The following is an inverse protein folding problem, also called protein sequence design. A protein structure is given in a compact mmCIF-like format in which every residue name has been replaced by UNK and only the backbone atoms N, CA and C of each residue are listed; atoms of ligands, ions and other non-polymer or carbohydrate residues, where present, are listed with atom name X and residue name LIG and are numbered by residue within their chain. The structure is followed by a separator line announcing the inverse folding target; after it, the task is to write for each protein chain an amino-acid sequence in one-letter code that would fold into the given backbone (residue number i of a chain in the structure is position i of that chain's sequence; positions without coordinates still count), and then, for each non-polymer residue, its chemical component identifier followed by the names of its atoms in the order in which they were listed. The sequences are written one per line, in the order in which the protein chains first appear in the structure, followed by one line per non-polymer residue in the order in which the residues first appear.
data_IF_887720458993
#
_entry.id   IF_887720458993
#
_cell.length_a   1.000
_cell.length_b   1.000
_cell.length_c   1.000
_cell.angle_alpha   90.00
_cell.angle_beta   90.00
_cell.angle_gamma   90.00
#
_symmetry.space_group_name_H-M   'P 1'
#
loop_
_entity.id
_entity.type
_entity.pdbx_description
1 polymer ?
#
# COMPACT_ATOMS: atom_id res chain seq x y z
N UNK A 1 -62.31 -30.71 28.06
CA UNK A 1 -60.94 -32.05 27.40
C UNK A 1 -61.59 -32.08 25.90
N UNK A 2 -60.04 -31.89 25.28
CA UNK A 2 -59.07 -30.62 25.46
C UNK A 2 -58.11 -29.82 24.20
N UNK A 3 -58.23 -28.66 24.39
CA UNK A 3 -56.95 -28.34 23.89
C UNK A 3 -56.95 -27.75 22.54
N UNK A 4 -55.54 -27.19 22.09
CA UNK A 4 -54.59 -25.95 22.99
C UNK A 4 -54.30 -24.98 22.29
N UNK A 5 -53.60 -23.49 22.43
CA UNK A 5 -52.43 -22.89 22.41
C UNK A 5 -52.96 -21.33 21.89
N UNK A 6 -52.44 -20.43 22.56
CA UNK A 6 -51.96 -18.99 21.93
C UNK A 6 -50.77 -19.15 20.93
N UNK A 7 -50.98 -18.12 20.41
CA UNK A 7 -49.91 -17.81 19.25
C UNK A 7 -49.98 -15.89 18.52
N UNK A 8 -48.76 -15.66 19.35
CA UNK A 8 -48.65 -14.13 19.17
C UNK A 8 -47.76 -14.13 17.81
N UNK A 9 -48.43 -13.22 17.31
CA UNK A 9 -47.71 -12.71 15.38
C UNK A 9 -47.93 -11.63 14.85
N UNK A 10 -48.49 -10.45 15.31
CA UNK A 10 -48.99 -9.15 14.83
C UNK A 10 -47.59 -8.82 13.91
N UNK A 11 -47.41 -9.16 12.35
CA UNK A 11 -46.30 -8.37 11.71
C UNK A 11 -47.06 -7.49 10.83
N UNK A 12 -46.98 -6.55 11.59
CA UNK A 12 -46.63 -5.17 10.51
C UNK A 12 -45.25 -4.56 10.32
N UNK A 13 -45.00 -5.39 9.04
CA UNK A 13 -43.60 -5.16 8.18
C UNK A 13 -44.23 -3.86 7.94
N UNK A 14 -44.43 -2.48 7.88
CA UNK A 14 -44.30 -0.99 7.02
C UNK A 14 -42.97 -0.96 6.49
N UNK A 15 -42.59 -1.62 5.47
CA UNK A 15 -41.65 -1.62 4.69
C UNK A 15 -41.60 -0.93 3.76
N UNK A 16 -42.08 0.36 3.51
CA UNK A 16 -41.89 1.25 2.27
C UNK A 16 -40.84 1.44 1.67
N UNK A 17 -39.67 0.70 1.33
CA UNK A 17 -38.50 1.22 0.49
C UNK A 17 -39.03 2.00 -0.32
N UNK A 18 -38.95 3.43 0.04
CA UNK A 18 -38.85 4.35 -0.81
C UNK A 18 -37.19 4.48 -1.72
N UNK A 19 -36.97 3.68 -2.42
CA UNK A 19 -36.05 3.77 -3.29
C UNK A 19 -35.53 5.33 -3.79
N UNK A 20 -34.96 6.08 -3.30
CA UNK A 20 -34.37 7.46 -3.79
C UNK A 20 -33.55 6.64 -4.43
N UNK A 21 -34.57 7.48 -5.70
CA UNK A 21 -33.64 7.43 -7.06
C UNK A 21 -32.94 8.54 -7.78
N UNK A 22 -31.64 8.28 -7.71
CA UNK A 22 -31.04 9.37 -7.24
C UNK A 22 -30.65 9.67 -9.20
N UNK A 23 -30.87 10.87 -9.38
CA UNK A 23 -30.96 11.83 -10.64
C UNK A 23 -30.23 11.46 -11.05
N UNK A 24 -30.38 10.42 -12.53
CA UNK A 24 -29.15 10.21 -13.15
C UNK A 24 -28.50 11.60 -14.24
N UNK A 25 -27.51 12.25 -14.04
CA UNK A 25 -26.30 12.83 -14.06
C UNK A 25 -26.10 12.39 -15.68
N UNK A 26 -26.84 12.38 -16.17
CA UNK A 26 -26.47 12.18 -17.84
C UNK A 26 -25.37 12.88 -18.13
N UNK A 27 -24.29 12.96 -17.49
CA UNK A 27 -23.04 13.40 -17.82
C UNK A 27 -22.76 13.42 -19.57
N UNK A 28 -23.03 14.24 -20.52
CA UNK A 28 -22.81 14.06 -22.10
C UNK A 28 -21.53 14.14 -22.09
N UNK A 29 -20.85 13.04 -21.62
CA UNK A 29 -19.54 12.95 -22.14
C UNK A 29 -19.17 12.84 -23.57
N UNK A 30 -18.96 13.95 -24.39
CA UNK A 30 -18.75 13.96 -25.91
C UNK A 30 -17.09 13.30 -25.79
N UNK A 31 -17.14 12.10 -26.83
CA UNK A 31 -16.04 11.94 -26.81
C UNK A 31 -15.00 11.70 -26.27
N UNK A 32 -14.92 10.68 -25.16
CA UNK A 32 -13.19 10.69 -24.48
C UNK A 32 -12.84 9.69 -25.59
N UNK A 33 -11.02 9.78 -25.51
CA UNK A 33 -10.73 8.81 -26.41
C UNK A 33 -10.36 8.08 -25.19
N UNK A 34 -11.21 6.66 -24.95
CA UNK A 34 -10.69 5.73 -23.62
C UNK A 34 -9.83 4.74 -23.88
N UNK A 35 -8.77 4.48 -23.43
CA UNK A 35 -7.24 3.90 -23.73
C UNK A 35 -7.19 2.59 -22.29
N UNK A 36 -7.06 1.47 -22.86
CA UNK A 36 -6.73 0.72 -21.91
C UNK A 36 -5.25 0.45 -21.63
N UNK A 37 -4.39 0.90 -20.83
CA UNK A 37 -2.85 0.46 -20.77
C UNK A 37 -2.69 -1.22 -19.41
N UNK A 38 -1.71 -1.88 -20.30
CA UNK A 38 -1.05 -3.22 -19.76
C UNK A 38 0.02 -2.67 -19.74
N UNK A 39 0.94 -2.77 -18.24
CA UNK A 39 2.19 -2.58 -18.04
C UNK A 39 2.88 -2.95 -16.70
N UNK A 40 3.91 -2.26 -16.09
CA UNK A 40 4.56 -2.03 -14.78
C UNK A 40 4.89 -0.92 -14.73
N UNK A 41 4.54 -0.61 -13.19
CA UNK A 41 4.73 0.71 -12.65
C UNK A 41 6.40 1.23 -12.99
N UNK A 42 7.00 2.05 -13.33
CA UNK A 42 8.46 2.26 -13.57
C UNK A 42 8.74 3.25 -12.50
N UNK A 43 7.62 3.90 -12.17
CA UNK A 43 8.09 5.36 -10.89
C UNK A 43 7.31 5.02 -9.66
N UNK A 44 8.12 5.81 -8.66
CA UNK A 44 7.55 5.94 -7.21
C UNK A 44 6.35 6.50 -7.40
N UNK A 45 5.34 6.45 -6.70
CA UNK A 45 3.96 6.70 -6.72
C UNK A 45 3.58 8.21 -5.69
N UNK A 46 3.45 8.88 -6.13
CA UNK A 46 3.73 10.47 -5.42
C UNK A 46 2.27 10.71 -5.14
N UNK A 47 1.96 10.60 -4.06
CA UNK A 47 0.72 11.09 -3.38
C UNK A 47 0.59 12.43 -2.99
N UNK A 48 -0.50 13.81 -3.73
CA UNK A 48 -0.15 14.51 -3.47
C UNK A 48 -1.80 15.40 -3.05
N UNK A 49 -1.89 15.62 -1.90
CA UNK A 49 -2.89 16.17 -1.68
C UNK A 49 -3.46 17.55 -1.75
N UNK A 50 -4.42 17.66 -2.65
CA UNK A 50 -4.90 18.88 -3.50
C UNK A 50 -6.20 19.85 -1.99
N UNK A 51 -5.27 20.72 -1.61
CA UNK A 51 -7.11 21.63 -0.86
C UNK A 51 -7.78 21.80 -1.44
N UNK A 52 -8.73 21.87 -0.70
CA UNK A 52 -10.21 22.57 -0.75
C UNK A 52 -9.91 23.75 -1.29
N UNK A 53 -10.29 24.27 -2.84
CA UNK A 53 -10.27 25.46 -3.14
C UNK A 53 -11.71 26.02 -3.66
N UNK A 54 -12.36 26.85 -3.64
CA UNK A 54 -13.56 27.75 -3.57
C UNK A 54 -14.19 26.66 -4.82
N UNK A 55 -15.28 25.81 -4.22
CA UNK A 55 -16.55 25.32 -4.97
C UNK A 55 -15.97 23.38 -5.25
N UNK A 56 -14.87 22.96 -4.85
CA UNK A 56 -14.26 21.95 -4.58
C UNK A 56 -13.56 20.84 -3.40
N UNK A 57 -14.13 19.80 -3.51
CA UNK A 57 -13.63 19.19 -2.28
C UNK A 57 -12.18 18.59 -2.20
N UNK A 58 -11.91 19.15 -0.71
CA UNK A 58 -10.38 17.91 -0.75
C UNK A 58 -9.82 16.92 -1.35
N UNK A 59 -9.62 17.04 -2.56
CA UNK A 59 -9.01 15.95 -3.33
C UNK A 59 -7.41 14.72 -3.02
N UNK A 60 -7.54 14.04 -3.19
CA UNK A 60 -5.86 13.28 -3.58
C UNK A 60 -5.82 13.35 -4.63
N UNK A 61 -4.35 13.30 -5.18
CA UNK A 61 -4.33 12.82 -6.69
C UNK A 61 -3.11 12.24 -6.73
N UNK A 62 -2.89 10.63 -7.05
CA UNK A 62 -1.89 9.91 -7.21
C UNK A 62 -1.20 9.85 -8.23
N UNK A 63 0.07 10.43 -8.64
CA UNK A 63 0.87 10.33 -9.93
C UNK A 63 2.27 9.16 -9.89
N UNK A 64 1.87 8.67 -10.86
CA UNK A 64 2.70 7.28 -11.57
C UNK A 64 2.79 7.37 -12.77
N UNK A 65 4.31 6.25 -13.34
CA UNK A 65 4.58 6.26 -14.67
C UNK A 65 4.68 4.81 -14.86
N UNK A 66 4.55 4.36 -16.11
CA UNK A 66 3.64 3.19 -16.90
C UNK A 66 4.88 2.52 -17.81
N UNK A 67 5.29 1.42 -17.84
CA UNK A 67 5.38 1.23 -19.29
C UNK A 67 4.86 0.06 -19.87
N UNK A 68 4.28 0.28 -20.87
CA UNK A 68 3.59 -0.70 -21.56
C UNK A 68 4.51 -1.70 -22.82
N UNK A 69 5.02 -2.21 -22.60
CA UNK A 69 5.47 -2.97 -23.36
C UNK A 69 5.32 -4.09 -24.30
N UNK A 70 5.67 -4.26 -26.03
CA UNK A 70 4.69 -4.93 -26.57
C UNK A 70 5.86 -6.46 -26.85
N UNK A 71 5.79 -7.72 -26.33
CA UNK A 71 6.71 -8.70 -26.11
C UNK A 71 6.50 -9.33 -27.60
N UNK A 72 7.66 -9.75 -28.25
CA UNK A 72 7.90 -10.03 -29.53
C UNK A 72 8.78 -10.93 -29.43
N UNK A 73 8.30 -12.21 -29.88
CA UNK A 73 9.30 -13.77 -29.73
C UNK A 73 10.45 -13.45 -30.59
N UNK A 74 11.79 -13.43 -30.21
CA UNK A 74 12.89 -13.83 -30.51
C UNK A 74 13.11 -14.88 -31.67
N UNK A 75 12.48 -15.89 -31.83
CA UNK A 75 12.68 -16.89 -32.59
C UNK A 75 13.92 -17.77 -32.07
N UNK A 76 14.30 -17.29 -30.78
CA UNK A 76 15.03 -18.71 -29.53
C UNK A 76 14.03 -19.31 -28.90
N UNK A 77 14.03 -20.35 -28.56
CA UNK A 77 13.66 -21.20 -27.26
C UNK A 77 14.56 -21.52 -26.50
N UNK A 78 14.14 -21.43 -25.29
CA UNK A 78 14.75 -21.93 -23.91
C UNK A 78 15.02 -23.11 -24.15
N UNK A 79 15.53 -23.98 -22.96
CA UNK A 79 15.79 -25.07 -22.38
C UNK A 79 14.59 -25.75 -22.16
N UNK A 80 13.46 -25.45 -22.13
CA UNK A 80 12.16 -26.34 -21.77
C UNK A 80 11.42 -26.38 -22.81
N UNK A 81 11.72 -25.58 -24.25
CA UNK A 81 10.98 -25.32 -25.28
C UNK A 81 10.20 -24.20 -25.51
N UNK A 82 10.43 -23.17 -24.58
CA UNK A 82 9.46 -22.13 -24.19
C UNK A 82 10.38 -20.89 -25.26
N UNK A 83 9.26 -20.28 -26.17
CA UNK A 83 9.92 -19.10 -26.69
C UNK A 83 10.21 -18.13 -26.02
N UNK A 84 11.49 -17.51 -25.79
CA UNK A 84 11.73 -16.40 -25.56
C UNK A 84 11.76 -14.83 -26.42
N UNK A 85 11.02 -14.36 -25.14
CA UNK A 85 10.06 -12.81 -25.64
C UNK A 85 11.18 -12.00 -25.60
N UNK A 86 11.33 -10.77 -26.31
CA UNK A 86 11.79 -9.55 -26.15
C UNK A 86 10.88 -8.70 -25.98
N UNK A 87 11.60 -7.47 -25.51
CA UNK A 87 10.79 -6.24 -25.52
C UNK A 87 10.74 -5.05 -26.34
N UNK A 88 9.56 -4.45 -27.02
CA UNK A 88 9.69 -3.69 -28.18
C UNK A 88 8.89 -2.65 -27.94
N UNK A 89 9.11 -1.46 -28.95
CA UNK A 89 8.36 -0.30 -28.92
C UNK A 89 7.28 0.26 -27.46
N UNK A 90 8.78 0.25 -26.64
CA UNK A 90 7.84 0.24 -25.06
C UNK A 90 7.02 1.81 -24.86
N UNK A 91 6.21 1.92 -24.41
CA UNK A 91 5.35 3.29 -24.04
C UNK A 91 5.55 3.86 -22.74
N UNK A 92 6.15 4.87 -22.60
CA UNK A 92 5.95 5.45 -20.94
C UNK A 92 5.02 6.10 -20.77
N UNK A 93 3.68 6.07 -20.12
CA UNK A 93 3.22 7.61 -19.75
C UNK A 93 2.42 7.60 -18.27
N UNK A 94 2.65 8.53 -18.26
CA UNK A 94 2.06 9.15 -16.93
C UNK A 94 0.86 9.08 -16.27
N UNK A 95 -0.07 8.58 -15.26
CA UNK A 95 -0.73 8.51 -15.08
C UNK A 95 -1.49 8.90 -13.48
N UNK A 96 -2.57 9.42 -13.86
CA UNK A 96 -3.34 10.40 -12.42
C UNK A 96 -4.33 9.36 -12.21
N UNK A 97 -4.02 8.85 -10.82
CA UNK A 97 -5.36 8.97 -10.37
C UNK A 97 -6.47 9.75 -9.47
N UNK A 98 -7.58 9.82 -9.33
CA UNK A 98 -7.84 10.78 -8.10
C UNK A 98 -9.02 10.64 -7.04
N UNK A 99 -9.14 11.37 -6.18
CA UNK A 99 -9.97 10.67 -5.18
C UNK A 99 -9.78 9.77 -4.24
N UNK A 100 -10.52 8.31 -3.86
CA UNK A 100 -10.51 7.21 -3.37
C UNK A 100 -9.30 6.41 -4.01
N UNK A 101 -9.36 6.07 -5.57
CA UNK A 101 -8.89 5.59 -6.18
C UNK A 101 -7.05 6.36 -6.39
N UNK A 102 -7.37 6.79 -5.95
CA UNK A 102 -5.68 7.70 -5.51
C UNK A 102 -4.84 7.00 -4.42
N UNK A 103 -6.18 6.99 -3.33
CA UNK A 103 -5.90 6.45 -1.96
C UNK A 103 -5.35 4.86 -2.21
N UNK A 104 -6.36 4.42 -2.51
CA UNK A 104 -6.02 2.49 -3.01
C UNK A 104 -5.02 2.18 -3.55
N UNK A 105 -4.82 3.28 -4.73
CA UNK A 105 -3.59 2.56 -5.33
C UNK A 105 -1.93 2.91 -5.10
N UNK A 106 -2.29 4.13 -3.97
CA UNK A 106 -1.44 4.47 -3.27
C UNK A 106 -0.59 3.34 -2.34
N UNK A 107 -1.98 2.93 -1.48
CA UNK A 107 -1.56 1.69 -0.46
C UNK A 107 -1.62 0.03 -0.81
N UNK A 108 -2.22 0.39 -2.38
CA UNK A 108 -1.88 -1.21 -2.62
C UNK A 108 -0.56 -1.68 -3.51
N UNK A 109 -0.41 -0.38 -4.62
CA UNK A 109 0.46 -1.01 -5.44
C UNK A 109 2.06 -0.13 -5.27
N UNK A 110 2.88 -0.83 -5.73
CA UNK A 110 4.38 -0.76 -5.99
C UNK A 110 5.50 -0.49 -6.93
N UNK A 111 6.42 0.05 -7.32
CA UNK A 111 7.06 0.28 -8.04
C UNK A 111 7.53 -1.43 -8.56
N UNK A 112 7.66 -1.93 -10.31
CA UNK A 112 7.38 -2.97 -10.14
C UNK A 112 6.17 -3.53 -10.32
N UNK A 113 5.29 -3.42 -9.95
CA UNK A 113 4.11 -3.98 -10.01
C UNK A 113 3.35 -4.13 -11.10
N UNK A 114 2.64 -5.04 -11.88
CA UNK A 114 1.99 -5.39 -12.95
C UNK A 114 0.54 -4.85 -12.73
N UNK A 115 0.26 -3.96 -13.76
CA UNK A 115 -1.02 -3.26 -13.49
C UNK A 115 -1.80 -3.23 -15.51
N UNK A 116 -3.06 -2.98 -14.82
CA UNK A 116 -4.01 -3.27 -15.94
C UNK A 116 -4.98 -1.74 -15.44
N UNK A 117 -5.33 -0.82 -16.58
CA UNK A 117 -5.51 0.87 -16.28
C UNK A 117 -6.69 0.58 -17.18
N UNK A 118 -7.52 1.49 -16.97
CA UNK A 118 -8.58 1.63 -17.96
C UNK A 118 -8.70 3.57 -17.76
N UNK A 119 -9.02 4.22 -18.62
CA UNK A 119 -8.25 5.77 -18.69
C UNK A 119 -8.77 6.47 -19.87
N UNK A 120 -8.96 7.86 -19.45
CA UNK A 120 -8.74 8.34 -20.57
C UNK A 120 -7.40 8.81 -21.18
N UNK A 121 -7.04 9.35 -22.10
CA UNK A 121 -5.74 10.46 -22.57
C UNK A 121 -6.16 11.83 -22.70
N UNK A 122 -5.45 12.59 -22.00
CA UNK A 122 -5.50 14.05 -21.55
C UNK A 122 -4.07 14.33 -21.57
N UNK A 123 -4.11 15.54 -22.47
CA UNK A 123 -2.89 16.16 -23.11
C UNK A 123 -2.81 17.79 -21.78
N UNK A 124 -2.09 17.42 -21.06
CA UNK A 124 -2.19 18.66 -20.40
C UNK A 124 -1.04 19.76 -20.70
N UNK A 125 -1.35 21.05 -20.99
CA UNK A 125 -0.80 22.27 -20.78
C UNK A 125 -0.35 23.49 -20.12
N UNK A 126 1.04 23.37 -20.04
CA UNK A 126 1.29 24.56 -19.10
C UNK A 126 1.80 25.60 -19.34
N UNK A 127 2.15 26.77 -18.95
CA UNK A 127 3.01 27.80 -19.29
C UNK A 127 4.17 27.64 -18.37
N UNK A 128 5.17 27.42 -19.14
CA UNK A 128 6.52 27.74 -17.82
C UNK A 128 7.29 29.07 -18.43
N UNK A 129 7.84 29.78 -17.22
CA UNK A 129 8.38 30.88 -17.28
C UNK A 129 9.69 30.85 -17.76
N UNK A 130 10.66 30.99 -18.63
CA UNK A 130 12.38 30.89 -18.80
C UNK A 130 12.66 31.95 -18.44
N UNK A 131 13.98 32.36 -18.72
CA UNK A 131 15.00 33.57 -18.16
C UNK A 131 14.40 34.67 -19.44
N UNK A 132 13.80 35.67 -18.67
CA UNK A 132 13.78 36.77 -19.71
C UNK A 132 12.14 37.35 -20.10
N UNK A 133 11.26 36.96 -18.99
CA UNK A 133 10.35 37.31 -19.19
C UNK A 133 9.44 36.70 -20.86
N UNK A 134 9.94 35.45 -20.66
CA UNK A 134 8.97 34.59 -21.88
C UNK A 134 8.68 33.51 -21.74
N UNK A 135 7.38 33.07 -21.83
CA UNK A 135 6.54 32.31 -21.47
C UNK A 135 6.51 31.19 -22.42
N UNK A 136 6.78 30.33 -21.94
CA UNK A 136 6.90 28.97 -23.02
C UNK A 136 5.67 28.10 -22.73
N UNK A 137 4.68 27.60 -23.62
CA UNK A 137 3.88 26.49 -23.56
C UNK A 137 4.18 25.28 -23.94
N UNK A 138 4.23 24.57 -22.45
CA UNK A 138 4.70 23.24 -22.79
C UNK A 138 3.53 22.08 -22.18
N UNK A 139 3.30 21.01 -23.64
CA UNK A 139 2.32 19.99 -22.74
C UNK A 139 2.92 18.62 -22.90
N UNK A 140 2.42 17.76 -22.12
CA UNK A 140 2.79 16.72 -22.34
C UNK A 140 1.28 15.77 -21.86
N UNK A 141 1.62 14.42 -22.70
CA UNK A 141 0.28 13.32 -22.65
C UNK A 141 0.00 12.77 -21.47
N UNK A 142 -0.61 12.57 -20.62
CA UNK A 142 -1.00 11.50 -19.91
C UNK A 142 -2.33 10.87 -19.72
N UNK A 143 -2.29 9.93 -19.05
CA UNK A 143 -3.65 8.96 -19.08
C UNK A 143 -4.33 9.19 -17.62
N UNK A 144 -5.83 9.49 -17.67
CA UNK A 144 -6.61 10.31 -16.35
C UNK A 144 -7.20 8.58 -16.25
N UNK A 145 -6.81 7.93 -15.12
CA UNK A 145 -7.40 6.81 -14.76
C UNK A 145 -8.77 7.05 -14.23
N UNK A 146 -9.49 5.38 -14.75
CA UNK A 146 -11.04 5.29 -13.92
C UNK A 146 -11.10 4.45 -13.02
N UNK A 147 -10.31 3.31 -13.54
CA UNK A 147 -9.63 1.75 -12.84
C UNK A 147 -8.68 1.56 -12.97
N UNK A 148 -7.84 1.09 -12.03
CA UNK A 148 -6.49 0.44 -11.87
C UNK A 148 -6.80 -1.22 -11.04
N UNK A 149 -6.02 -1.35 -11.36
CA UNK A 149 -5.83 -3.24 -10.98
C UNK A 149 -4.71 -3.56 -10.99
N UNK A 150 -4.55 -4.48 -10.38
CA UNK A 150 -2.89 -5.26 -10.66
C UNK A 150 -3.38 -6.31 -11.67
N UNK A 151 -2.52 -6.70 -12.57
CA UNK A 151 -2.49 -7.65 -13.13
C UNK A 151 -1.96 -8.98 -12.55
N UNK A 152 -3.42 -10.00 -12.35
CA UNK A 152 -3.40 -11.27 -11.69
C UNK A 152 -2.67 -12.36 -12.87
N UNK A 153 -2.42 -11.84 -14.02
CA UNK A 153 -1.79 -12.78 -15.10
C UNK A 153 -0.34 -12.99 -14.44
N UNK A 154 0.24 -12.23 -14.44
CA UNK A 154 1.88 -11.79 -14.09
C UNK A 154 2.04 -11.76 -12.76
N UNK A 155 1.45 -11.37 -11.77
CA UNK A 155 1.38 -11.78 -10.38
C UNK A 155 0.32 -11.98 -9.25
N UNK A 156 0.60 -12.75 -8.56
CA UNK A 156 -0.30 -13.25 -7.20
C UNK A 156 -0.46 -11.83 -6.33
N UNK A 157 -1.71 -11.20 -6.83
CA UNK A 157 -1.83 -10.05 -5.59
C UNK A 157 -3.07 -10.43 -4.29
N UNK A 158 -1.80 -10.42 -3.30
CA UNK A 158 -2.34 -10.82 -1.50
C UNK A 158 -3.74 -9.62 -1.70
N UNK A 159 -4.76 -10.16 -0.40
CA UNK A 159 -5.99 -9.13 -0.50
C UNK A 159 -5.08 -8.45 0.37
N UNK A 160 -5.93 -7.30 0.97
CA UNK A 160 -5.06 -6.16 2.16
C UNK A 160 -5.76 -7.09 3.34
N UNK A 161 -6.60 -8.12 3.37
CA UNK A 161 -7.50 -8.82 4.54
C UNK A 161 -6.20 -9.71 4.77
N UNK A 162 -5.55 -11.10 4.67
CA UNK A 162 -4.28 -11.62 4.40
C UNK A 162 -3.28 -11.01 4.71
N UNK A 163 -3.24 -9.80 3.90
CA UNK A 163 -2.03 -9.17 4.39
C UNK A 163 -1.89 -8.93 5.53
N UNK A 164 -2.74 -8.19 6.71
CA UNK A 164 -2.85 -7.27 7.84
C UNK A 164 -3.22 -9.08 8.75
N UNK A 165 -3.51 -10.04 8.17
CA UNK A 165 -3.08 -11.26 8.95
C UNK A 165 -1.64 -11.43 9.39
N UNK A 166 -0.97 -11.32 7.62
CA UNK A 166 0.14 -11.93 7.63
C UNK A 166 1.03 -10.49 8.70
N UNK A 167 0.71 -9.51 8.41
CA UNK A 167 1.29 -8.61 9.46
C UNK A 167 1.59 -8.58 10.77
N UNK A 168 0.09 -8.77 11.35
CA UNK A 168 0.01 -9.26 13.08
C UNK A 168 0.93 -10.14 12.99
N UNK A 169 0.92 -11.54 12.32
CA UNK A 169 1.82 -12.60 12.96
C UNK A 169 3.30 -12.50 12.61
N UNK A 170 3.53 -11.62 12.05
CA UNK A 170 5.41 -11.13 11.54
C UNK A 170 5.31 -10.44 13.19
N UNK A 171 4.36 -9.08 13.03
CA UNK A 171 4.26 -8.52 14.51
C UNK A 171 4.52 -8.88 16.09
N UNK A 172 3.82 -10.27 16.29
CA UNK A 172 3.61 -11.39 17.26
C UNK A 172 4.86 -11.99 17.13
N UNK A 173 5.69 -12.52 16.16
CA UNK A 173 7.15 -12.91 15.83
C UNK A 173 7.84 -11.90 16.69
N UNK A 174 8.24 -10.84 16.18
CA UNK A 174 9.15 -9.82 16.75
C UNK A 174 8.98 -9.70 17.82
N UNK A 175 7.76 -9.38 18.57
CA UNK A 175 7.57 -9.08 19.74
C UNK A 175 8.23 -10.27 20.39
N UNK A 176 7.77 -11.71 20.61
CA UNK A 176 7.95 -12.79 21.06
C UNK A 176 9.72 -12.96 21.38
N UNK A 177 10.53 -12.36 20.13
CA UNK A 177 11.53 -12.27 19.99
C UNK A 177 12.40 -11.54 20.93
N UNK A 178 11.41 -9.78 20.63
CA UNK A 178 12.25 -9.24 21.58
C UNK A 178 11.99 -9.29 23.31
N UNK A 179 10.99 -10.13 23.52
CA UNK A 179 11.01 -10.49 25.10
C UNK A 179 11.66 -11.36 25.67
N UNK A 180 12.16 -12.44 24.69
CA UNK A 180 13.30 -13.47 25.01
C UNK A 180 14.33 -12.81 24.72
N UNK A 181 14.82 -11.50 24.17
CA UNK A 181 15.93 -11.13 24.32
C UNK A 181 16.22 -10.36 25.63
N UNK A 182 15.11 -9.64 26.19
CA UNK A 182 14.91 -8.37 27.01
C UNK A 182 15.40 -9.71 28.60
N UNK A 183 14.64 -10.69 28.73
CA UNK A 183 14.86 -11.76 29.36
C UNK A 183 16.48 -12.42 29.80
N UNK A 184 17.07 -12.74 28.51
CA UNK A 184 18.62 -13.43 28.40
C UNK A 184 19.12 -12.34 29.04
N UNK A 185 19.12 -10.96 28.54
CA UNK A 185 19.82 -9.79 29.29
C UNK A 185 19.64 -9.67 30.59
N UNK A 186 18.67 -9.76 30.97
CA UNK A 186 18.50 -9.74 32.65
C UNK A 186 18.83 -11.03 33.31
N UNK A 187 18.63 -12.34 32.78
CA UNK A 187 19.41 -13.22 33.38
C UNK A 187 20.96 -12.96 33.45
N UNK A 188 21.76 -12.83 32.51
CA UNK A 188 22.58 -12.46 31.89
C UNK A 188 23.62 -11.74 33.34
N UNK A 189 22.74 -10.72 33.46
CA UNK A 189 23.15 -9.71 34.56
C UNK A 189 23.00 -10.14 35.55
N UNK A 190 22.23 -11.18 36.00
CA UNK A 190 22.28 -11.50 37.66
C UNK A 190 22.79 -12.82 37.90
N UNK A 191 23.34 -13.22 36.78
CA UNK A 191 24.63 -14.59 37.03
C UNK A 191 25.81 -13.84 36.73
N UNK A 192 26.41 -12.38 36.02
CA UNK A 192 27.70 -11.30 36.26
C UNK A 192 27.23 -10.84 37.89
N UNK A 193 26.34 -10.56 38.53
CA UNK A 193 26.31 -10.08 39.78
C UNK A 193 26.44 -11.32 40.76
N UNK A 194 26.03 -12.37 40.35
CA UNK A 194 26.33 -13.42 41.43
C UNK A 194 27.90 -13.51 41.50
N UNK A 195 28.11 -13.36 40.58
CA UNK A 195 29.80 -13.38 40.40
C UNK A 195 31.20 -12.64 40.49
N UNK A 196 30.49 -11.85 41.49
CA UNK A 196 31.55 -10.96 42.26
C UNK A 196 32.10 -11.84 43.21
N UNK A 197 33.93 -11.58 42.62
CA UNK A 197 34.56 -12.80 43.80
C UNK A 197 34.40 -11.98 44.86
N UNK A 198 34.18 -12.63 46.29
CA UNK A 198 33.85 -11.87 47.76
C UNK A 198 35.85 -11.82 47.75
N UNK A 199 35.64 -10.52 47.33
CA UNK A 199 37.11 -9.55 47.48
C UNK A 199 37.32 -9.93 48.69
N UNK A 200 37.81 -10.76 49.72
CA UNK A 200 38.74 -11.31 50.64
C UNK A 200 38.17 -9.49 51.98
N UNK A 201 36.96 -9.83 52.66
CA UNK A 201 37.02 -9.10 53.75
C UNK A 201 37.42 -9.37 54.90
N UNK A 202 38.23 -10.79 55.03
CA UNK A 202 38.52 -11.17 56.56
C UNK A 202 40.37 -11.10 56.43
N UNK A 203 41.00 -9.83 56.01
CA UNK A 203 42.05 -9.12 56.31
C UNK A 203 41.87 -8.13 57.46
N UNK A 204 40.45 -7.71 57.69
CA UNK A 204 40.25 -6.59 58.61
C UNK A 204 40.03 -6.65 60.04
N UNK A 205 40.01 -8.28 60.51
CA UNK A 205 40.13 -8.53 62.17
C UNK A 205 41.30 -9.64 62.41
N UNK A 206 42.65 -8.49 62.47
CA UNK A 206 43.76 -8.94 63.53
C UNK A 206 43.39 -8.45 64.65
N UNK A 207 43.36 -9.17 65.37
CA UNK A 207 42.29 -9.41 67.16
C UNK A 207 43.35 -8.20 67.71
N UNK A 208 42.45 -7.47 68.54
CA UNK A 208 43.49 -7.00 70.15
C UNK A 208 43.14 -7.41 71.12
N UNK A 209 43.90 -8.24 71.30
CA UNK A 209 44.67 -8.81 72.34
C UNK A 209 45.36 -9.83 72.77
N UNK A 210 46.89 -9.80 73.05
CA UNK A 210 47.79 -10.38 74.06
C UNK A 210 49.20 -9.44 74.06
N UNK A 211 50.07 -8.93 74.26
CA UNK A 211 50.05 -9.47 76.27
C UNK A 211 50.79 -8.71 76.87
N UNK A 212 50.50 -8.15 78.20
CA UNK A 212 51.49 -7.49 79.22
C UNK A 212 52.61 -7.99 79.57
N UNK A 213 54.03 -7.32 78.99
CA UNK A 213 55.66 -7.73 79.66
C UNK A 213 56.01 -6.26 79.89
#
# INVERSE_FOLDING_TARGET
MPAPVAGVGMCLFSGSATAHRQPERHIFTMSTTNVTLVGNICSKLELKDIPANKGMSATQVCTFRVACDKKIPTGQTDEDNRPIYDSADVLYIGVECWGELAKNVNSTLNIGSPVVISGKIVTSSWEEKVDGDKTVRRSIIRCRAYHVGPDLLREAFISRGEMMDLAEETAQKRLKKLVEQHQQQQRQKQTQQGQQPQVNRERARVNPSSNAA
#
